data_IF_832320487851
#
_entry.id   IF_832320487851
#
_cell.length_a   1.000
_cell.length_b   1.000
_cell.length_c   1.000
_cell.angle_alpha   90.00
_cell.angle_beta   90.00
_cell.angle_gamma   90.00
#
_symmetry.space_group_name_H-M   'P 1'
#
loop_
_entity.id
_entity.type
_entity.pdbx_description
1 polymer ?
#
# COMPACT_ATOMS: atom_id res chain seq x y z
N UNK A 1 13.60 17.02 60.21
CA UNK A 1 14.23 16.43 59.21
C UNK A 1 13.22 16.20 58.01
N UNK A 2 13.87 16.60 56.24
CA UNK A 2 13.28 16.95 55.47
C UNK A 2 12.64 15.83 54.96
N UNK A 3 11.58 15.36 54.48
CA UNK A 3 11.32 14.35 53.61
C UNK A 3 10.94 15.05 51.88
N UNK A 4 11.69 15.24 51.20
CA UNK A 4 11.04 15.81 49.91
C UNK A 4 10.11 14.97 48.87
N UNK A 5 9.04 14.92 49.04
CA UNK A 5 7.91 14.02 48.48
C UNK A 5 8.82 14.70 46.51
N UNK A 6 8.68 13.42 46.61
CA UNK A 6 9.25 13.64 44.88
C UNK A 6 7.70 13.18 44.17
N UNK A 7 7.13 14.53 43.86
CA UNK A 7 6.00 13.99 42.15
C UNK A 7 6.72 13.84 41.22
N UNK A 8 6.76 12.38 41.22
CA UNK A 8 7.36 11.38 39.30
C UNK A 8 5.65 11.78 39.19
N UNK A 9 6.24 12.52 38.06
CA UNK A 9 5.08 13.16 36.93
C UNK A 9 5.18 11.68 35.64
N UNK A 10 4.22 10.97 35.64
CA UNK A 10 4.16 9.52 34.77
C UNK A 10 3.46 10.03 33.39
N UNK A 11 4.46 10.65 32.52
CA UNK A 11 3.81 10.79 31.20
C UNK A 11 2.94 9.54 30.62
N UNK A 12 1.95 8.98 30.25
CA UNK A 12 1.33 8.69 29.35
C UNK A 12 1.75 8.67 27.80
N UNK A 13 3.19 7.93 28.03
CA UNK A 13 3.34 6.93 26.52
C UNK A 13 2.65 6.36 25.76
N UNK A 14 1.40 7.22 25.00
CA UNK A 14 0.36 6.86 23.85
C UNK A 14 1.87 6.55 22.92
N UNK A 15 1.96 4.88 23.01
CA UNK A 15 2.41 4.14 22.12
C UNK A 15 0.93 3.90 21.10
N UNK A 16 0.56 4.55 20.16
CA UNK A 16 -0.45 4.01 19.09
C UNK A 16 0.27 2.88 18.85
N UNK A 17 0.01 1.61 19.27
CA UNK A 17 0.17 0.12 18.62
C UNK A 17 -0.55 0.06 18.02
N UNK A 18 -0.68 -0.07 16.64
CA UNK A 18 -2.06 -0.39 15.79
C UNK A 18 -2.86 0.16 14.98
N UNK A 19 -2.25 0.75 13.78
CA UNK A 19 -2.86 0.90 12.73
C UNK A 19 -2.35 0.44 11.70
N UNK A 20 -2.25 -1.12 10.78
CA UNK A 20 -2.14 -1.11 9.42
C UNK A 20 -3.67 -1.73 9.13
N UNK A 21 -4.77 -0.84 8.90
CA UNK A 21 -5.92 -1.01 8.70
C UNK A 21 -5.53 -0.28 7.20
N UNK A 22 -5.62 -1.09 5.75
CA UNK A 22 -5.45 -0.09 4.74
C UNK A 22 -6.61 1.08 4.70
N UNK A 23 -5.89 2.11 4.09
CA UNK A 23 -7.28 3.53 4.26
C UNK A 23 -7.98 2.72 3.57
N UNK A 24 -9.47 3.38 3.65
CA UNK A 24 -10.73 3.23 2.29
C UNK A 24 -10.15 3.71 1.20
N UNK A 25 -10.58 2.85 0.05
CA UNK A 25 -10.29 3.54 -1.05
C UNK A 25 -10.81 5.02 -1.25
N UNK A 26 -11.75 5.51 -0.95
CA UNK A 26 -12.16 7.54 -0.65
C UNK A 26 -11.29 8.14 0.36
N UNK A 27 -10.47 7.59 0.90
CA UNK A 27 -9.60 8.38 1.40
C UNK A 27 -8.21 8.44 0.90
N UNK A 28 -7.83 7.96 -0.11
CA UNK A 28 -6.65 8.10 -1.01
C UNK A 28 -6.72 10.06 -1.45
N UNK A 29 -6.05 10.47 -0.89
CA UNK A 29 -5.91 11.84 -1.40
C UNK A 29 -4.33 12.36 -1.39
N UNK A 30 -4.05 12.63 -2.48
CA UNK A 30 -3.09 14.02 -2.85
C UNK A 30 -2.39 14.57 -1.75
N UNK A 31 -1.95 14.89 -1.12
CA UNK A 31 -1.04 15.69 0.13
C UNK A 31 -0.58 17.23 -0.85
N UNK A 32 -0.52 17.31 -2.15
CA UNK A 32 -0.66 18.35 -2.70
C UNK A 32 -1.30 19.13 -3.34
N UNK A 33 -2.47 20.47 -2.74
CA UNK A 33 -3.17 21.01 -2.38
C UNK A 33 -4.14 21.17 -4.37
N UNK A 34 -3.61 20.65 -4.93
CA UNK A 34 -3.95 20.89 -6.40
C UNK A 34 -3.19 19.64 -7.47
N UNK A 35 -2.84 18.65 -6.33
CA UNK A 35 -2.08 17.36 -7.46
C UNK A 35 -2.81 17.31 -7.72
N UNK A 36 -2.49 15.72 -8.95
CA UNK A 36 -3.21 14.89 -9.52
C UNK A 36 -3.77 14.05 -8.71
N UNK A 37 -5.30 13.47 -8.57
CA UNK A 37 -6.23 12.63 -8.21
C UNK A 37 -5.13 11.01 -7.55
N UNK A 38 -4.82 10.58 -6.36
CA UNK A 38 -4.69 9.57 -6.55
C UNK A 38 -5.22 8.20 -6.98
N UNK A 39 -4.75 7.26 -7.47
CA UNK A 39 -5.10 6.46 -8.56
C UNK A 39 -4.97 5.19 -7.39
N UNK A 40 -4.20 4.56 -7.08
CA UNK A 40 -3.48 4.02 -5.72
C UNK A 40 -2.56 4.12 -5.01
N UNK A 41 -2.09 3.26 -3.95
CA UNK A 41 -1.11 3.33 -2.89
C UNK A 41 -0.94 1.67 -2.90
N UNK A 42 0.39 1.94 -2.95
CA UNK A 42 1.46 -0.03 -2.43
C UNK A 42 2.14 0.24 -1.92
N UNK A 43 2.32 -0.92 -1.02
CA UNK A 43 2.85 -1.02 0.59
C UNK A 43 3.52 -2.44 -0.02
N UNK A 44 4.84 -2.36 1.25
CA UNK A 44 5.64 -3.60 1.04
C UNK A 44 5.05 -4.82 2.65
N UNK A 45 4.74 -4.12 3.38
CA UNK A 45 4.46 -5.39 4.69
C UNK A 45 3.50 -6.08 4.55
N UNK A 46 3.60 -7.15 4.71
CA UNK A 46 3.07 -7.95 4.74
C UNK A 46 2.45 -8.92 6.26
N UNK A 47 1.33 -9.09 6.26
CA UNK A 47 1.24 -9.67 7.73
C UNK A 47 0.09 -11.23 7.85
N UNK A 48 -0.10 -11.65 8.71
CA UNK A 48 -1.11 -12.87 8.86
C UNK A 48 -2.16 -12.11 9.58
N UNK A 49 -2.07 -10.90 9.96
CA UNK A 49 -3.40 -9.77 11.15
C UNK A 49 -3.32 -9.04 9.60
N UNK A 50 -4.69 -8.94 9.32
CA UNK A 50 -5.27 -8.06 8.10
C UNK A 50 -5.20 -6.35 8.59
N UNK A 51 -5.08 -5.96 10.12
CA UNK A 51 -5.10 -4.68 10.96
C UNK A 51 -3.49 -4.09 10.37
N UNK A 52 -2.85 -5.22 10.62
CA UNK A 52 -1.43 -5.82 10.34
C UNK A 52 -1.23 -5.22 9.07
N UNK A 53 -1.68 -5.17 7.60
CA UNK A 53 -1.37 -5.04 6.43
C UNK A 53 -1.12 -3.12 6.36
N UNK A 54 -0.93 -3.56 4.86
CA UNK A 54 -0.34 -1.90 4.20
C UNK A 54 0.17 -1.01 5.31
N UNK A 55 0.81 -1.50 5.51
CA UNK A 55 2.09 -0.61 6.25
C UNK A 55 3.70 -0.51 5.49
N UNK A 56 4.99 -0.35 5.91
CA UNK A 56 6.17 -0.49 5.41
C UNK A 56 6.36 0.68 4.38
N UNK A 57 7.37 0.58 3.02
CA UNK A 57 7.73 1.54 2.41
C UNK A 57 6.04 1.74 1.40
N UNK A 58 5.97 3.11 1.70
CA UNK A 58 4.50 3.31 0.33
C UNK A 58 4.82 3.81 -0.89
N UNK A 59 4.34 3.04 -2.11
CA UNK A 59 4.45 3.62 -3.34
C UNK A 59 3.00 4.61 -3.97
N UNK A 60 2.93 5.97 -3.81
CA UNK A 60 1.12 6.46 -4.29
C UNK A 60 1.61 6.53 -6.05
N UNK A 61 0.41 6.27 -6.35
CA UNK A 61 0.42 6.01 -7.85
C UNK A 61 -0.61 6.92 -8.45
N UNK A 62 -0.63 8.02 -9.09
CA UNK A 62 -1.16 8.82 -9.33
C UNK A 62 -2.14 8.30 -10.70
N UNK A 63 -3.51 9.34 -10.71
CA UNK A 63 -4.02 9.22 -11.86
C UNK A 63 -3.51 9.41 -13.25
N UNK A 64 -3.79 8.27 -14.35
CA UNK A 64 -3.06 7.94 -15.54
C UNK A 64 -1.90 7.70 -15.62
N UNK A 65 -0.95 7.22 -14.57
CA UNK A 65 0.88 7.25 -14.11
C UNK A 65 0.98 5.55 -14.59
N UNK A 66 2.18 5.99 -15.98
CA UNK A 66 2.10 4.55 -16.54
C UNK A 66 3.71 4.03 -16.06
N UNK A 67 4.04 3.15 -15.47
CA UNK A 67 5.02 2.42 -15.60
C UNK A 67 5.41 1.14 -15.74
N UNK A 68 6.03 1.06 -16.80
CA UNK A 68 6.97 -0.24 -17.80
C UNK A 68 7.84 -0.74 -16.96
N UNK A 69 8.11 -0.18 -15.82
CA UNK A 69 9.44 -0.36 -14.53
C UNK A 69 9.70 0.26 -13.25
N UNK A 70 9.04 -0.70 -12.72
CA UNK A 70 8.44 -0.44 -11.31
C UNK A 70 9.98 0.29 -10.24
N UNK A 71 9.65 1.22 -9.61
CA UNK A 71 11.02 1.71 -9.04
C UNK A 71 11.76 0.73 -8.03
N UNK A 72 13.02 0.74 -7.79
CA UNK A 72 13.97 -0.43 -7.71
C UNK A 72 13.26 -0.50 -5.95
N UNK A 73 13.05 0.67 -5.46
CA UNK A 73 12.43 0.08 -4.08
C UNK A 73 10.98 -0.56 -3.99
N UNK A 74 10.32 -0.82 -5.05
CA UNK A 74 8.90 -1.57 -5.21
C UNK A 74 9.11 -2.39 -5.66
N UNK A 75 9.98 -3.25 -6.73
CA UNK A 75 10.09 -4.03 -7.93
C UNK A 75 10.01 -5.42 -7.33
N UNK A 76 8.76 -6.20 -7.36
CA UNK A 76 8.71 -7.61 -7.04
C UNK A 76 8.67 -6.99 -4.82
N UNK A 77 8.26 -5.94 -4.70
CA UNK A 77 8.33 -5.96 -2.73
C UNK A 77 7.09 -5.64 -2.75
N UNK A 78 5.99 -5.33 -3.38
CA UNK A 78 4.71 -4.72 -3.06
C UNK A 78 3.68 -6.35 -2.51
N UNK A 79 3.38 -6.23 -1.27
CA UNK A 79 2.43 -7.28 -0.46
C UNK A 79 1.19 -6.87 -0.59
N UNK A 80 1.19 -5.55 -0.29
CA UNK A 80 -0.58 -4.93 -0.39
C UNK A 80 -0.90 -3.69 -1.17
N UNK A 81 -1.81 -3.63 -1.51
CA UNK A 81 -2.65 -2.26 -1.63
C UNK A 81 -3.64 -1.57 -1.97
N UNK A 82 -4.28 -0.41 -2.27
CA UNK A 82 -5.38 0.14 -2.20
C UNK A 82 -5.71 0.65 -2.99
N UNK A 83 -6.76 0.65 -4.29
CA UNK A 83 -7.08 1.22 -5.32
C UNK A 83 -8.15 2.43 -4.87
N UNK A 84 -8.18 3.41 -5.62
CA UNK A 84 -9.04 4.56 -5.18
C UNK A 84 -10.30 4.45 -5.63
N UNK A 85 -11.16 5.30 -5.38
CA UNK A 85 -12.63 4.97 -5.83
C UNK A 85 -12.55 5.71 -7.67
N UNK A 86 -13.52 5.12 -8.48
CA UNK A 86 -13.38 5.28 -10.26
C UNK A 86 -12.41 5.13 -10.17
N UNK A 87 -10.96 4.31 -9.89
CA UNK A 87 -9.79 3.73 -10.67
C UNK A 87 -9.55 2.18 -10.62
N UNK A 88 -8.94 2.05 -11.80
CA UNK A 88 -8.59 0.54 -11.76
C UNK A 88 -6.95 0.59 -12.25
N UNK A 89 -6.09 -0.22 -11.20
CA UNK A 89 -4.70 -0.53 -11.24
C UNK A 89 -4.54 -1.89 -12.53
N UNK A 90 -3.83 -1.68 -13.10
CA UNK A 90 -3.44 -3.07 -14.25
C UNK A 90 -2.09 -3.13 -13.21
N UNK A 91 -1.85 -4.26 -13.00
CA UNK A 91 -0.10 -4.67 -12.83
C UNK A 91 0.32 -5.69 -13.71
N UNK A 92 1.85 -6.02 -13.59
CA UNK A 92 2.35 -7.25 -14.63
C UNK A 92 3.25 -7.47 -13.70
N UNK A 93 3.72 -9.35 -13.60
CA UNK A 93 4.61 -9.79 -13.19
C UNK A 93 6.27 -9.34 -13.74
N UNK A 94 6.05 -9.46 -15.00
CA UNK A 94 7.48 -8.66 -15.63
C UNK A 94 7.87 -7.30 -16.25
N UNK A 95 8.82 -6.84 -15.90
CA UNK A 95 9.39 -5.61 -16.43
C UNK A 95 8.99 -5.39 -17.96
N UNK A 96 8.57 -4.23 -18.54
CA UNK A 96 8.12 -4.09 -19.78
C UNK A 96 6.72 -4.21 -19.98
N UNK A 97 6.06 -4.25 -18.95
CA UNK A 97 4.24 -5.32 -18.98
C UNK A 97 4.60 -6.47 -19.34
N UNK A 98 5.37 -7.23 -19.35
CA UNK A 98 5.24 -8.91 -19.63
C UNK A 98 4.76 -9.54 -18.83
N UNK A 99 4.24 -10.73 -18.95
CA UNK A 99 4.13 -12.11 -18.01
C UNK A 99 2.56 -11.96 -17.74
N UNK A 100 2.34 -12.70 -16.62
CA UNK A 100 1.05 -12.48 -16.17
C UNK A 100 0.54 -10.79 -15.91
N UNK A 101 -0.76 -10.93 -15.77
CA UNK A 101 -1.27 -9.14 -15.66
C UNK A 101 -2.76 -9.40 -15.18
N UNK A 102 -2.89 -8.92 -14.19
CA UNK A 102 -4.21 -8.36 -13.24
C UNK A 102 -4.39 -7.11 -13.02
N UNK A 103 -5.69 -6.82 -12.86
CA UNK A 103 -6.42 -6.26 -12.51
C UNK A 103 -7.27 -5.38 -11.30
N UNK A 104 -7.06 -4.87 -10.51
CA UNK A 104 -7.38 -4.59 -9.17
C UNK A 104 -8.41 -3.24 -9.49
N UNK A 105 -9.78 -3.32 -9.02
CA UNK A 105 -10.63 -2.55 -8.83
C UNK A 105 -10.61 -1.65 -7.93
N UNK A 106 -11.46 -0.75 -7.56
CA UNK A 106 -11.44 0.10 -6.35
C UNK A 106 -11.87 -0.82 -5.11
N UNK A 107 -10.76 -0.66 -4.52
CA UNK A 107 -11.01 -1.35 -3.08
C UNK A 107 -9.37 -1.67 -2.28
N UNK A 108 -9.56 -2.12 -1.26
CA UNK A 108 -8.28 -2.45 -0.36
C UNK A 108 -7.82 -3.65 -0.36
N UNK A 109 -6.79 -4.16 -0.78
CA UNK A 109 -6.28 -5.60 -1.38
C UNK A 109 -4.98 -5.64 0.36
N UNK A 110 -5.51 -6.24 1.01
CA UNK A 110 -4.57 -6.40 2.26
C UNK A 110 -3.48 -7.76 2.45
N UNK A 111 -3.62 -8.29 1.17
CA UNK A 111 -2.62 -9.57 1.12
C UNK A 111 -2.74 -10.05 -0.57
N UNK A 112 -1.62 -9.50 -1.09
CA UNK A 112 -1.83 -10.06 -2.27
C UNK A 112 -1.33 -11.68 -2.50
N UNK A 113 -0.60 -12.45 -1.36
CA UNK A 113 -0.68 -13.87 -1.07
C UNK A 113 -1.71 -14.55 -1.79
N UNK A 114 -3.14 -14.39 -1.48
CA UNK A 114 -4.33 -14.59 -1.81
C UNK A 114 -4.72 -14.20 -2.91
N UNK A 115 -3.80 -13.92 -4.07
CA UNK A 115 -4.48 -13.86 -5.25
C UNK A 115 -3.40 -14.33 -6.61
N UNK A 116 -3.85 -15.26 -6.92
CA UNK A 116 -3.39 -16.31 -7.88
C UNK A 116 -2.72 -15.54 -8.78
N UNK A 117 -1.08 -15.89 -9.21
CA UNK A 117 -0.75 -15.58 -10.60
C UNK A 117 -0.77 -15.79 -11.66
N UNK A 118 -1.23 -17.02 -11.51
CA UNK A 118 -1.54 -18.58 -12.87
C UNK A 118 -1.40 -19.76 -11.94
N UNK A 119 -1.05 -20.68 -12.39
CA UNK A 119 -0.90 -22.11 -11.99
C UNK A 119 -0.08 -22.19 -10.55
N UNK A 120 1.17 -21.20 -10.52
CA UNK A 120 2.74 -21.75 -9.50
C UNK A 120 2.23 -20.06 -9.18
N UNK A 121 2.57 -19.83 -8.04
CA UNK A 121 2.28 -18.93 -6.95
C UNK A 121 1.26 -17.48 -7.00
N UNK A 122 1.21 -16.43 -6.51
CA UNK A 122 0.36 -15.18 -6.03
C UNK A 122 1.29 -14.07 -6.52
N UNK A 123 0.27 -13.20 -5.91
CA UNK A 123 1.44 -11.39 -6.63
C UNK A 123 1.29 -10.93 -5.63
N UNK A 124 1.57 -11.75 -4.53
CA UNK A 124 2.98 -11.21 -3.07
C UNK A 124 4.43 -11.41 -3.92
N UNK A 125 4.77 -9.88 -3.93
CA UNK A 125 5.91 -9.88 -4.26
C UNK A 125 6.95 -9.79 -5.57
N UNK A 126 5.29 -9.64 -6.34
CA UNK A 126 5.33 -9.95 -7.63
C UNK A 126 5.05 -8.87 -8.69
N UNK A 127 4.92 -7.90 -8.15
CA UNK A 127 4.73 -6.53 -8.97
C UNK A 127 5.83 -6.19 -9.85
N UNK A 128 5.86 -5.62 -10.79
CA UNK A 128 7.18 -5.41 -12.05
C UNK A 128 6.87 -4.52 -12.84
N UNK A 129 5.45 -4.00 -12.81
CA UNK A 129 5.35 -2.98 -13.50
C UNK A 129 3.78 -2.26 -13.34
N UNK A 130 3.16 -1.15 -13.76
CA UNK A 130 1.93 -0.96 -13.53
C UNK A 130 1.23 0.20 -14.20
N UNK A 131 -0.11 0.41 -14.60
CA UNK A 131 -0.74 0.99 -15.16
C UNK A 131 -1.72 1.55 -14.39
N UNK A 132 -2.89 2.82 -14.01
CA UNK A 132 -3.75 3.25 -13.10
C UNK A 132 -4.13 4.39 -13.85
N UNK A 133 -5.74 4.03 -14.40
CA UNK A 133 -6.32 4.53 -14.37
C UNK A 133 -7.63 5.09 -13.63
N UNK A 134 -8.19 6.16 -13.77
CA UNK A 134 -9.63 7.03 -13.26
C UNK A 134 -10.50 7.43 -14.08
N UNK A 135 -11.60 7.18 -13.90
CA UNK A 135 -12.61 8.05 -14.49
C UNK A 135 -13.23 8.81 -13.66
#
# INVERSE_FOLDING_TARGET
MKALLSTLLLLPLLFTTGQAQCPAPTELKNPHPNGTKVCSQMYTDDSPYYDLCCGGSLLMVLAGEDQPYMPTAFNNKVSSLVVGQRCELTVWYKKGKGGNTRKFKAGAYPRLQEFKRGLFGDWDNSISAYYCKCN
#
